data_IF_803710968421
#
_entry.id   IF_803710968421
#
_cell.length_a   1.000
_cell.length_b   1.000
_cell.length_c   1.000
_cell.angle_alpha   90.00
_cell.angle_beta   90.00
_cell.angle_gamma   90.00
#
_symmetry.space_group_name_H-M   'P 1'
#
loop_
_entity.id
_entity.type
_entity.pdbx_description
1 polymer ?
#
# COMPACT_ATOMS: atom_id res chain seq x y z
N UNK A 1 7.28 41.98 15.10
CA UNK A 1 6.09 42.25 14.25
C UNK A 1 5.87 41.24 13.58
N UNK A 2 6.68 40.64 12.58
CA UNK A 2 6.47 39.66 12.32
C UNK A 2 5.86 38.08 13.13
N UNK A 3 6.29 38.16 14.42
CA UNK A 3 5.69 36.98 15.17
C UNK A 3 4.41 37.27 15.55
N UNK A 4 3.61 38.52 15.75
CA UNK A 4 2.30 39.14 15.91
C UNK A 4 1.42 38.35 15.24
N UNK A 5 2.27 39.02 13.46
CA UNK A 5 1.15 38.52 12.73
C UNK A 5 1.24 37.23 12.21
N UNK A 6 2.55 36.59 12.67
CA UNK A 6 2.14 35.39 12.44
C UNK A 6 0.94 34.79 12.94
N UNK A 7 0.79 35.17 14.09
CA UNK A 7 0.23 34.18 15.34
C UNK A 7 -1.59 34.49 15.10
N UNK A 8 -1.51 36.16 14.14
CA UNK A 8 -2.75 36.58 13.82
C UNK A 8 -3.62 35.53 12.62
N UNK A 9 -2.67 35.57 11.75
CA UNK A 9 -3.11 34.60 10.12
C UNK A 9 -2.43 33.11 10.50
N UNK A 10 -2.32 32.83 11.49
CA UNK A 10 -2.30 30.99 11.76
C UNK A 10 -3.14 30.20 11.00
N UNK A 11 -4.17 29.92 11.34
CA UNK A 11 -5.16 29.66 10.63
C UNK A 11 -5.08 29.38 9.39
N UNK A 12 -4.81 30.66 8.33
CA UNK A 12 -4.63 30.50 6.94
C UNK A 12 -3.49 30.37 6.33
N UNK A 13 -1.94 30.40 7.39
CA UNK A 13 -0.78 29.85 6.90
C UNK A 13 -1.15 28.16 6.90
N UNK A 14 -1.40 28.07 8.02
CA UNK A 14 -1.51 26.59 8.49
C UNK A 14 -2.70 25.61 7.80
N UNK A 15 -3.83 26.50 6.53
CA UNK A 15 -4.16 25.86 5.66
C UNK A 15 -3.76 25.68 4.55
N UNK A 16 -3.33 26.92 4.02
CA UNK A 16 -2.17 27.09 2.85
C UNK A 16 -1.00 25.93 2.90
N UNK A 17 -0.21 25.99 4.28
CA UNK A 17 0.66 24.76 4.12
C UNK A 17 0.03 23.19 4.17
N UNK A 18 -1.09 23.07 4.25
CA UNK A 18 -1.82 22.14 4.45
C UNK A 18 -2.23 21.37 3.25
N UNK A 19 -2.77 22.53 2.28
CA UNK A 19 -2.77 22.26 0.87
C UNK A 19 -1.55 22.02 -0.04
N UNK A 20 -0.75 22.81 0.51
CA UNK A 20 1.03 22.14 -0.35
C UNK A 20 1.05 20.97 -0.27
N UNK A 21 0.92 20.63 1.19
CA UNK A 21 1.61 19.11 1.77
C UNK A 21 0.56 18.22 0.88
N UNK A 22 -0.99 18.23 0.69
CA UNK A 22 -1.86 17.35 -0.24
C UNK A 22 -1.66 17.51 -1.69
N UNK A 23 -0.99 18.59 -2.08
CA UNK A 23 -0.50 18.89 -3.47
C UNK A 23 0.83 18.28 -3.87
N UNK A 24 1.83 18.51 -3.19
CA UNK A 24 3.11 17.37 -2.70
C UNK A 24 2.61 15.70 -3.30
N UNK A 25 1.57 15.14 -2.31
CA UNK A 25 1.14 13.87 -1.88
C UNK A 25 0.26 13.56 -3.04
N UNK A 26 -0.42 14.32 -4.17
CA UNK A 26 -1.11 14.05 -4.84
C UNK A 26 0.07 14.28 -6.36
N UNK A 27 1.10 15.21 -6.07
CA UNK A 27 2.37 15.16 -7.15
C UNK A 27 2.70 13.59 -7.29
N UNK A 28 3.52 13.51 -6.12
CA UNK A 28 4.25 12.15 -5.93
C UNK A 28 3.52 10.94 -6.46
N UNK A 29 2.13 10.60 -6.20
CA UNK A 29 1.21 9.84 -6.52
C UNK A 29 1.19 9.59 -7.96
N UNK A 30 0.65 11.09 -9.03
CA UNK A 30 1.03 11.31 -10.34
C UNK A 30 2.42 10.87 -10.80
N UNK A 31 3.54 10.46 -10.34
CA UNK A 31 4.71 10.86 -10.64
C UNK A 31 4.90 8.79 -10.75
N UNK A 32 4.61 8.55 -9.24
CA UNK A 32 4.62 7.00 -9.27
C UNK A 32 3.78 6.21 -9.79
N UNK A 33 3.00 6.79 -10.43
CA UNK A 33 1.77 6.29 -11.36
C UNK A 33 2.35 5.98 -13.05
N UNK A 34 2.91 7.26 -13.04
CA UNK A 34 3.78 7.76 -14.58
C UNK A 34 4.67 7.22 -14.83
N UNK A 35 5.35 7.01 -13.76
CA UNK A 35 6.60 5.89 -13.77
C UNK A 35 6.56 4.53 -14.10
N UNK A 36 5.73 3.84 -13.58
CA UNK A 36 4.96 2.30 -13.68
C UNK A 36 4.63 2.29 -15.11
N UNK A 37 3.44 3.12 -14.60
CA UNK A 37 2.16 2.64 -15.93
C UNK A 37 1.78 4.20 -16.57
N UNK A 38 2.62 4.03 -17.51
CA UNK A 38 3.07 5.66 -18.24
C UNK A 38 1.99 5.70 -18.98
N UNK A 39 0.89 5.34 -19.70
CA UNK A 39 -0.71 4.83 -20.06
C UNK A 39 -1.36 4.93 -18.99
N UNK A 40 -1.35 4.99 -17.89
CA UNK A 40 -2.91 5.20 -17.23
C UNK A 40 -3.58 6.66 -17.11
N UNK A 41 -4.64 6.99 -17.37
CA UNK A 41 -5.80 7.90 -17.11
C UNK A 41 -5.87 7.83 -14.84
N UNK A 42 -4.49 8.65 -14.37
CA UNK A 42 -5.05 8.77 -13.11
C UNK A 42 -5.06 10.64 -13.18
N UNK A 43 -5.72 11.14 -13.86
CA UNK A 43 -5.65 12.94 -14.02
C UNK A 43 -7.05 13.12 -13.22
N UNK A 44 -6.90 14.01 -12.31
CA UNK A 44 -8.08 14.37 -11.83
C UNK A 44 -8.70 13.74 -10.79
N UNK A 45 -7.91 12.46 -9.71
CA UNK A 45 -8.53 11.65 -8.88
C UNK A 45 -7.87 12.19 -7.55
N UNK A 46 -8.53 12.33 -6.99
CA UNK A 46 -7.86 12.93 -5.24
C UNK A 46 -6.70 11.23 -4.81
N UNK A 47 -5.88 11.63 -4.52
CA UNK A 47 -4.59 10.19 -3.83
C UNK A 47 -5.37 9.25 -2.76
N UNK A 48 -6.32 9.38 -2.18
CA UNK A 48 -7.25 8.63 -1.32
C UNK A 48 -7.92 7.34 -2.33
N UNK A 49 -8.23 8.39 -2.92
CA UNK A 49 -9.53 7.61 -4.05
C UNK A 49 -8.45 6.73 -5.04
N UNK A 50 -7.71 7.18 -5.27
CA UNK A 50 -6.23 5.98 -6.40
C UNK A 50 -5.73 5.18 -5.58
N UNK A 51 -5.02 5.31 -4.20
CA UNK A 51 -5.30 4.52 -3.37
C UNK A 51 -6.48 3.18 -2.82
N UNK A 52 -7.26 3.63 -2.99
CA UNK A 52 -8.72 2.92 -2.83
C UNK A 52 -8.57 2.12 -4.06
N UNK A 53 -9.18 2.26 -5.22
CA UNK A 53 -9.51 1.74 -6.49
C UNK A 53 -8.50 0.82 -6.88
N UNK A 54 -6.86 1.02 -6.64
CA UNK A 54 -5.75 0.17 -6.48
C UNK A 54 -5.91 -0.75 -5.47
N UNK A 55 -6.24 -0.56 -4.52
CA UNK A 55 -5.99 -1.53 -3.32
C UNK A 55 -7.41 -2.87 -3.79
N UNK A 56 -8.41 -2.05 -4.36
CA UNK A 56 -10.08 -3.34 -4.41
C UNK A 56 -9.56 -3.68 -5.93
N UNK A 57 -8.27 -2.84 -6.77
CA UNK A 57 -7.93 -3.47 -7.86
C UNK A 57 -6.95 -5.08 -7.86
N UNK A 58 -6.55 -4.70 -6.54
CA UNK A 58 -5.12 -5.88 -6.22
C UNK A 58 -5.63 -6.90 -5.42
N UNK A 59 -6.67 -6.67 -4.39
CA UNK A 59 -7.57 -7.65 -3.58
C UNK A 59 -8.25 -8.12 -4.19
N UNK A 60 -9.32 -7.68 -4.25
CA UNK A 60 -10.86 -8.39 -5.01
C UNK A 60 -10.88 -8.58 -6.60
N UNK A 61 -10.33 -7.60 -7.63
CA UNK A 61 -10.75 -7.15 -8.64
C UNK A 61 -10.00 -8.42 -9.68
N UNK A 62 -8.51 -8.31 -9.83
CA UNK A 62 -7.65 -9.22 -10.00
C UNK A 62 -7.87 -10.86 -9.77
N UNK A 63 -8.18 -11.25 -8.30
CA UNK A 63 -7.96 -12.01 -7.45
C UNK A 63 -9.02 -12.97 -8.40
N UNK A 64 -10.16 -11.97 -8.24
CA UNK A 64 -11.82 -12.56 -8.84
C UNK A 64 -11.66 -12.88 -10.00
N UNK A 65 -10.98 -12.48 -11.07
CA UNK A 65 -10.68 -12.84 -12.38
C UNK A 65 -9.91 -14.20 -12.63
N UNK A 66 -8.86 -14.00 -11.84
CA UNK A 66 -7.70 -15.08 -11.85
C UNK A 66 -8.72 -16.41 -11.26
N UNK A 67 -9.34 -16.01 -10.44
CA UNK A 67 -10.24 -17.39 -10.08
C UNK A 67 -11.30 -17.62 -11.08
N UNK A 68 -11.61 -16.92 -12.00
CA UNK A 68 -13.15 -17.44 -12.47
C UNK A 68 -12.23 -17.69 -14.20
N UNK A 69 -11.39 -17.23 -14.70
CA UNK A 69 -10.46 -16.92 -15.99
C UNK A 69 -9.67 -17.35 -16.34
N UNK A 70 -8.68 -18.11 -15.00
CA UNK A 70 -7.16 -18.34 -15.11
C UNK A 70 -6.58 -16.75 -15.82
N UNK A 71 -6.75 -15.90 -16.18
CA UNK A 71 -6.44 -14.29 -16.14
C UNK A 71 -7.17 -13.41 -15.73
N UNK A 72 -6.28 -12.21 -15.01
CA UNK A 72 -6.28 -11.12 -14.45
C UNK A 72 -6.75 -10.01 -15.66
N UNK A 73 -6.12 -10.24 -16.62
CA UNK A 73 -6.18 -8.77 -17.79
C UNK A 73 -7.72 -9.16 -18.21
N UNK A 74 -8.39 -7.84 -18.06
CA UNK A 74 -9.65 -7.43 -18.48
C UNK A 74 -10.03 -7.38 -19.80
N UNK A 75 -8.86 -6.91 -20.28
CA UNK A 75 -8.71 -6.66 -21.85
C UNK A 75 -8.56 -7.69 -22.65
N UNK A 76 -8.10 -8.76 -21.97
CA UNK A 76 -7.76 -10.23 -22.74
C UNK A 76 -8.94 -11.06 -22.63
N UNK A 77 -9.52 -10.87 -21.42
CA UNK A 77 -11.05 -11.85 -21.02
C UNK A 77 -11.93 -11.12 -22.36
N UNK A 78 -12.16 -9.89 -22.04
CA UNK A 78 -13.86 -8.98 -22.55
C UNK A 78 -14.55 -8.72 -21.54
N UNK A 79 -14.36 -7.58 -21.57
CA UNK A 79 -15.00 -6.70 -19.95
C UNK A 79 -17.13 -7.74 -20.51
N UNK A 80 -17.73 -7.63 -21.53
CA UNK A 80 -19.00 -8.06 -21.40
C UNK A 80 -18.97 -9.50 -21.18
N UNK A 81 -18.08 -10.49 -21.10
CA UNK A 81 -17.85 -11.30 -20.16
C UNK A 81 -18.01 -11.14 -18.83
N UNK A 82 -16.93 -10.88 -18.48
CA UNK A 82 -16.90 -10.43 -16.91
C UNK A 82 -18.56 -9.63 -16.24
N UNK A 83 -18.59 -8.84 -17.45
CA UNK A 83 -20.23 -8.25 -17.10
C UNK A 83 -21.03 -9.13 -16.64
N UNK A 84 -21.30 -9.97 -17.95
CA UNK A 84 -22.38 -11.60 -17.90
C UNK A 84 -22.34 -12.34 -16.79
N UNK A 85 -21.43 -12.10 -16.23
CA UNK A 85 -21.08 -13.66 -14.87
C UNK A 85 -21.21 -12.43 -13.62
N UNK A 86 -20.87 -11.64 -13.35
CA UNK A 86 -21.20 -10.49 -12.22
C UNK A 86 -22.63 -10.41 -12.54
N UNK A 87 -23.74 -10.25 -13.19
CA UNK A 87 -24.88 -10.14 -13.43
C UNK A 87 -25.62 -10.81 -12.77
N UNK A 88 -25.31 -12.25 -12.97
CA UNK A 88 -26.45 -13.19 -11.97
C UNK A 88 -25.84 -13.20 -10.87
N UNK A 89 -26.35 -13.72 -9.68
CA UNK A 89 -26.64 -14.02 -8.79
C UNK A 89 -26.68 -15.18 -8.11
N UNK A 90 -25.51 -16.06 -7.63
CA UNK A 90 -25.90 -17.39 -7.02
C UNK A 90 -27.08 -17.69 -6.59
N UNK A 91 -27.81 -16.86 -5.70
CA UNK A 91 -29.18 -17.09 -5.14
C UNK A 91 -30.26 -16.92 -5.83
N UNK A 92 -30.30 -16.06 -7.05
CA UNK A 92 -31.55 -15.65 -7.40
C UNK A 92 -31.64 -17.18 -8.72
N UNK A 93 -33.19 -17.12 -8.71
CA UNK A 93 -33.70 -18.33 -9.56
C UNK A 93 -32.97 -19.70 -9.16
N UNK A 94 -32.65 -20.08 -8.02
CA UNK A 94 -32.14 -21.12 -7.25
C UNK A 94 -30.70 -21.60 -7.73
N UNK A 95 -30.47 -20.39 -8.59
CA UNK A 95 -28.72 -20.79 -9.45
C UNK A 95 -28.76 -20.77 -10.52
N UNK A 96 -30.12 -20.86 -11.31
CA UNK A 96 -30.10 -21.34 -13.04
C UNK A 96 -29.46 -20.16 -13.67
N UNK A 97 -29.82 -19.10 -14.02
CA UNK A 97 -29.44 -17.92 -14.28
C UNK A 97 -28.27 -18.17 -14.28
N UNK A 98 -27.34 -18.51 -13.53
CA UNK A 98 -25.70 -18.32 -13.51
C UNK A 98 -24.98 -19.73 -14.07
N UNK A 99 -25.73 -21.08 -13.56
CA UNK A 99 -25.11 -22.21 -14.70
C UNK A 99 -25.45 -21.58 -15.36
N UNK A 100 -26.42 -21.64 -16.61
CA UNK A 100 -26.32 -21.04 -17.70
C UNK A 100 -25.17 -20.39 -18.34
N UNK A 101 -24.75 -19.47 -17.39
CA UNK A 101 -23.60 -18.49 -18.16
C UNK A 101 -22.58 -19.63 -17.74
N UNK A 102 -22.49 -19.77 -17.04
CA UNK A 102 -21.53 -20.86 -16.39
C UNK A 102 -21.22 -21.96 -18.02
N UNK A 103 -21.79 -22.72 -17.93
CA UNK A 103 -22.17 -23.46 -19.00
C UNK A 103 -21.69 -23.04 -20.26
N UNK A 104 -22.08 -22.01 -21.02
CA UNK A 104 -21.80 -21.21 -22.21
C UNK A 104 -20.16 -20.76 -22.22
N UNK A 105 -19.51 -20.15 -20.69
CA UNK A 105 -18.48 -20.06 -20.67
C UNK A 105 -17.56 -21.12 -20.74
N UNK A 106 -17.93 -22.43 -20.64
CA UNK A 106 -17.23 -23.36 -20.28
C UNK A 106 -17.10 -24.29 -21.83
N UNK A 107 -18.50 -24.44 -22.43
CA UNK A 107 -18.91 -24.97 -23.99
C UNK A 107 -18.42 -24.03 -24.46
N UNK A 108 -18.86 -22.68 -24.81
CA UNK A 108 -18.66 -22.09 -26.24
C UNK A 108 -17.49 -21.30 -26.42
N UNK A 109 -16.53 -21.06 -24.71
CA UNK A 109 -15.70 -20.10 -24.60
C UNK A 109 -14.74 -20.87 -24.02
N UNK A 110 -14.34 -22.20 -23.35
CA UNK A 110 -13.30 -23.00 -23.90
C UNK A 110 -12.92 -22.36 -22.67
N UNK A 111 -13.82 -22.29 -21.48
CA UNK A 111 -13.01 -21.71 -19.82
C UNK A 111 -12.98 -22.43 -19.18
N UNK A 112 -12.21 -23.27 -19.12
CA UNK A 112 -12.00 -24.85 -18.35
C UNK A 112 -11.72 -24.45 -16.70
N UNK A 113 -11.19 -22.98 -16.61
CA UNK A 113 -11.03 -22.71 -15.41
C UNK A 113 -12.40 -23.21 -14.22
N UNK A 114 -13.39 -23.02 -14.87
CA UNK A 114 -15.09 -22.85 -14.25
C UNK A 114 -15.17 -24.37 -14.04
N UNK A 115 -14.60 -25.60 -14.82
CA UNK A 115 -14.98 -26.78 -14.75
C UNK A 115 -14.88 -27.72 -13.25
N UNK A 116 -14.85 -28.72 -12.86
CA UNK A 116 -15.33 -28.93 -11.35
C UNK A 116 -13.44 -29.53 -11.07
N UNK A 117 -13.22 -30.55 -12.71
CA UNK A 117 -11.63 -30.58 -12.66
C UNK A 117 -10.64 -29.95 -11.85
N UNK A 118 -11.16 -28.46 -12.02
CA UNK A 118 -10.24 -27.70 -11.71
C UNK A 118 -10.27 -26.69 -10.33
N UNK A 119 -10.95 -27.91 -9.61
CA UNK A 119 -11.76 -26.97 -8.20
C UNK A 119 -10.77 -27.20 -7.29
N UNK A 120 -9.90 -28.12 -7.41
CA UNK A 120 -8.60 -28.57 -6.32
C UNK A 120 -7.45 -27.01 -6.74
N UNK A 121 -6.87 -26.98 -7.77
CA UNK A 121 -6.10 -25.61 -8.42
C UNK A 121 -6.91 -24.80 -7.80
N UNK A 122 -8.01 -24.51 -8.00
CA UNK A 122 -8.65 -23.12 -7.83
C UNK A 122 -8.72 -22.74 -6.21
N UNK A 123 -9.20 -24.00 -5.37
CA UNK A 123 -9.07 -24.21 -3.40
C UNK A 123 -7.37 -23.37 -3.16
N UNK A 124 -6.27 -24.28 -4.07
CA UNK A 124 -4.98 -24.27 -3.72
C UNK A 124 -4.40 -22.07 -3.98
N UNK A 125 -5.27 -21.84 -5.04
CA UNK A 125 -5.22 -20.64 -5.77
C UNK A 125 -5.44 -19.38 -4.68
N UNK A 126 -6.94 -20.08 -3.95
CA UNK A 126 -7.54 -19.44 -3.15
C UNK A 126 -6.67 -19.17 -1.50
N UNK A 127 -6.28 -20.20 -1.28
CA UNK A 127 -5.16 -20.48 -0.58
C UNK A 127 -4.22 -19.24 -0.49
N UNK A 128 -3.47 -19.21 -0.92
CA UNK A 128 -2.17 -18.26 -2.12
C UNK A 128 -2.67 -16.53 -1.32
N UNK A 129 -4.04 -16.45 -2.74
CA UNK A 129 -4.26 -15.43 -2.55
C UNK A 129 -4.87 -14.45 -0.97
N UNK A 130 -5.25 -15.80 -0.15
CA UNK A 130 -5.97 -15.34 1.86
C UNK A 130 -4.55 -14.74 2.17
N UNK A 131 -3.83 -15.71 2.04
CA UNK A 131 -2.46 -15.27 3.02
C UNK A 131 -1.54 -14.19 1.79
N UNK A 132 -1.80 -14.16 0.84
CA UNK A 132 -1.00 -12.72 -0.03
C UNK A 132 -2.21 -11.36 0.38
N UNK A 133 -3.12 -11.43 0.61
CA UNK A 133 -3.94 -10.55 1.15
C UNK A 133 -3.94 -9.97 2.54
N UNK A 134 -3.76 -10.79 3.22
CA UNK A 134 -3.45 -10.84 4.79
C UNK A 134 -1.71 -9.77 4.80
N UNK A 135 -1.17 -10.37 4.24
CA UNK A 135 0.14 -9.52 3.94
C UNK A 135 -0.05 -8.45 3.14
N UNK A 136 -0.67 -8.33 2.34
CA UNK A 136 -0.37 -6.95 1.90
C UNK A 136 -1.45 -5.47 3.48
N UNK A 137 -3.12 -6.12 3.50
CA UNK A 137 -3.27 -5.73 4.38
C UNK A 137 -2.67 -4.53 5.19
N UNK A 138 -2.12 -5.87 6.49
CA UNK A 138 -1.01 -5.61 7.45
C UNK A 138 0.13 -4.20 6.84
N UNK A 139 0.59 -4.55 5.46
CA UNK A 139 1.54 -3.54 4.95
C UNK A 139 0.58 -2.20 4.77
N UNK A 140 -0.21 -2.33 4.14
CA UNK A 140 -1.69 -1.04 3.85
C UNK A 140 -1.27 -0.66 5.23
N UNK A 141 -1.99 -0.95 5.92
CA UNK A 141 -2.23 -0.52 7.38
C UNK A 141 -1.67 0.32 8.55
N UNK A 142 -0.34 -0.59 8.15
CA UNK A 142 0.93 -0.02 8.88
C UNK A 142 1.72 1.10 7.79
N UNK A 143 1.55 1.34 6.48
CA UNK A 143 2.20 2.75 6.12
C UNK A 143 0.64 3.86 6.24
N UNK A 144 -0.77 3.40 6.20
CA UNK A 144 -1.42 4.02 6.13
C UNK A 144 -1.40 5.07 7.72
N UNK A 145 -0.88 3.63 9.15
CA UNK A 145 -0.93 4.37 9.90
C UNK A 145 0.08 5.56 10.33
N UNK A 146 1.19 5.23 9.65
CA UNK A 146 2.80 6.09 9.55
C UNK A 146 2.20 7.66 9.13
N UNK A 147 1.32 7.39 8.24
CA UNK A 147 0.49 8.54 7.05
C UNK A 147 -0.25 9.45 7.91
N UNK A 148 -1.26 8.87 9.02
CA UNK A 148 -2.07 9.52 9.72
C UNK A 148 -1.52 10.10 10.71
N UNK A 149 -0.34 9.33 11.35
CA UNK A 149 0.54 10.10 12.69
C UNK A 149 1.27 11.15 11.88
N UNK A 150 1.83 10.90 10.68
CA UNK A 150 2.49 12.01 10.02
C UNK A 150 1.73 13.39 10.00
N UNK A 151 0.25 13.31 9.70
CA UNK A 151 -0.78 14.36 9.51
C UNK A 151 -0.94 14.87 11.12
N UNK A 152 -0.85 14.20 12.13
CA UNK A 152 -1.12 14.44 13.50
C UNK A 152 0.36 15.47 14.10
N UNK A 153 1.37 15.07 13.55
CA UNK A 153 2.71 15.35 13.95
C UNK A 153 2.70 17.21 12.92
N UNK A 154 2.05 16.95 11.77
CA UNK A 154 2.19 18.27 11.02
C UNK A 154 1.46 19.62 11.71
N UNK A 155 -0.14 18.89 12.10
CA UNK A 155 -0.91 19.59 12.90
C UNK A 155 -0.06 20.15 14.75
N UNK A 156 0.52 20.04 15.15
CA UNK A 156 1.25 19.73 16.41
C UNK A 156 2.32 20.92 16.23
N UNK A 157 3.60 20.45 14.84
CA UNK A 157 4.25 21.27 14.76
C UNK A 157 4.01 22.84 14.03
N UNK A 158 2.60 22.97 13.29
CA UNK A 158 1.93 23.92 12.70
C UNK A 158 1.63 24.80 13.83
N UNK A 159 1.09 24.27 15.34
CA UNK A 159 0.87 24.95 15.89
C UNK A 159 1.38 25.47 16.90
N UNK A 160 2.48 24.66 17.22
CA UNK A 160 3.72 25.02 17.86
C UNK A 160 4.65 26.09 17.20
N UNK A 161 4.71 26.74 15.54
CA UNK A 161 5.24 27.16 15.36
C UNK A 161 5.40 28.83 15.54
N UNK A 162 4.18 29.38 15.77
CA UNK A 162 4.29 30.50 16.23
C UNK A 162 5.31 30.69 17.64
N UNK A 163 4.93 29.86 18.52
CA UNK A 163 5.68 30.08 19.76
C UNK A 163 7.02 30.08 19.69
N UNK A 164 7.26 28.40 18.83
CA UNK A 164 9.10 28.69 18.20
C UNK A 164 9.39 29.76 17.43
N UNK A 165 8.78 30.95 16.91
CA UNK A 165 9.21 32.01 16.33
C UNK A 165 9.83 33.14 17.61
N UNK A 166 8.65 33.08 18.03
CA UNK A 166 9.10 34.25 19.55
C UNK A 166 9.45 33.60 20.36
N UNK A 167 10.01 32.60 20.97
CA UNK A 167 11.50 31.99 22.11
C UNK A 167 12.36 32.01 20.76
N UNK A 168 12.46 32.16 19.12
CA UNK A 168 13.86 32.57 18.72
C UNK A 168 14.58 34.00 18.70
N UNK A 169 13.17 34.88 19.74
CA UNK A 169 13.98 36.22 19.70
C UNK A 169 14.88 36.46 20.93
N UNK A 170 14.61 35.04 21.70
CA UNK A 170 15.16 35.07 23.28
C UNK A 170 16.93 34.46 22.39
N UNK A 171 17.98 34.92 22.65
CA UNK A 171 19.32 34.69 22.56
C UNK A 171 19.80 33.22 22.84
N UNK A 172 19.35 32.24 24.13
CA UNK A 172 19.38 31.08 24.28
C UNK A 172 18.71 30.14 23.54
N UNK A 173 17.92 30.61 22.63
CA UNK A 173 16.95 30.01 22.00
C UNK A 173 17.05 30.27 20.73
N UNK A 174 18.17 30.59 20.18
CA UNK A 174 18.60 30.96 18.61
C UNK A 174 18.48 29.57 17.65
N UNK A 175 17.67 29.60 16.68
CA UNK A 175 17.64 27.93 15.78
C UNK A 175 16.62 27.42 16.43
N UNK A 176 15.76 27.76 17.04
CA UNK A 176 14.30 26.89 17.58
C UNK A 176 13.30 27.25 16.18
N UNK A 177 13.49 28.06 15.68
CA UNK A 177 12.04 28.37 14.10
C UNK A 177 12.78 27.58 13.14
N UNK A 178 14.17 27.26 12.85
CA UNK A 178 14.87 27.05 11.98
C UNK A 178 14.35 25.42 12.31
N UNK A 179 14.73 24.78 13.59
CA UNK A 179 14.26 23.46 13.62
C UNK A 179 12.89 23.38 13.48
N UNK A 180 11.69 23.94 13.99
CA UNK A 180 10.58 23.78 14.12
C UNK A 180 10.03 23.34 12.40
N UNK A 181 10.73 25.20 11.75
CA UNK A 181 10.01 24.92 10.31
C UNK A 181 10.83 23.69 9.72
N UNK A 182 11.92 23.03 10.01
CA UNK A 182 12.55 21.92 9.15
C UNK A 182 11.55 20.52 9.55
N UNK A 183 11.35 20.54 10.83
CA UNK A 183 10.20 19.67 11.09
C UNK A 183 9.41 19.51 10.62
N UNK A 184 8.25 20.49 10.51
CA UNK A 184 7.24 20.38 9.73
C UNK A 184 7.59 20.08 8.32
N UNK A 185 8.33 20.63 7.47
CA UNK A 185 8.30 20.49 6.13
C UNK A 185 9.06 18.34 5.96
N UNK A 186 9.76 18.26 7.07
CA UNK A 186 9.84 16.83 7.22
C UNK A 186 8.69 16.12 7.25
N UNK A 187 7.42 16.64 7.96
CA UNK A 187 6.82 15.31 8.10
C UNK A 187 5.81 15.40 6.65
N UNK A 188 5.50 17.01 5.63
CA UNK A 188 5.30 16.95 4.88
C UNK A 188 6.03 15.66 3.81
N UNK A 189 7.08 16.26 3.76
CA UNK A 189 8.06 15.07 2.67
C UNK A 189 7.67 13.49 3.28
N UNK A 190 7.86 13.26 4.60
CA UNK A 190 7.16 11.86 5.22
C UNK A 190 5.85 11.56 4.66
N UNK A 191 4.84 12.24 4.24
CA UNK A 191 3.92 12.18 4.06
C UNK A 191 3.29 11.41 2.63
N UNK A 192 4.72 12.66 1.91
CA UNK A 192 4.53 12.31 0.31
C UNK A 192 5.52 10.84 -0.40
N UNK A 193 6.24 10.96 0.28
CA UNK A 193 7.18 9.45 0.72
C UNK A 193 6.34 8.52 0.76
N UNK A 194 5.81 7.93 1.43
CA UNK A 194 4.62 7.14 2.06
C UNK A 194 3.87 7.09 0.64
N UNK A 195 2.91 7.89 0.42
CA UNK A 195 2.35 8.21 -0.59
C UNK A 195 2.88 7.49 -2.03
N UNK A 196 4.47 7.74 -2.39
CA UNK A 196 4.65 7.22 -3.41
C UNK A 196 5.06 5.46 -3.59
N UNK A 197 5.70 5.42 -2.02
CA UNK A 197 5.99 4.05 -2.09
C UNK A 197 4.72 2.81 -1.93
N UNK A 198 3.54 3.62 -1.72
CA UNK A 198 2.52 2.75 -2.11
C UNK A 198 1.87 2.32 -3.30
N UNK A 199 2.16 3.78 -3.75
CA UNK A 199 1.56 4.11 -5.56
C UNK A 199 2.96 3.02 -6.24
N UNK A 200 4.12 3.17 -6.34
CA UNK A 200 4.74 2.03 -6.57
C UNK A 200 4.93 0.72 -6.49
N UNK A 201 4.38 0.15 -5.23
CA UNK A 201 3.75 -1.34 -4.67
C UNK A 201 3.11 -1.28 -5.57
N UNK A 202 1.98 -0.81 -5.40
CA UNK A 202 0.77 -1.24 -5.89
C UNK A 202 0.67 -1.58 -7.38
N UNK A 203 1.55 -0.37 -8.13
CA UNK A 203 2.09 -0.42 -9.50
C UNK A 203 3.01 -1.71 -10.16
N UNK A 204 3.81 -2.19 -9.20
CA UNK A 204 4.33 -3.29 -9.34
C UNK A 204 3.87 -4.72 -9.39
N UNK A 205 2.60 -4.36 -7.98
CA UNK A 205 1.78 -5.76 -7.86
C UNK A 205 0.69 -5.78 -8.96
N UNK A 206 0.19 -4.75 -9.64
CA UNK A 206 -0.66 -4.92 -11.22
C UNK A 206 0.16 -5.30 -12.26
N UNK A 207 1.70 -4.78 -12.45
CA UNK A 207 1.70 -5.69 -13.27
C UNK A 207 2.93 -6.99 -12.77
N UNK A 208 2.80 -7.63 -11.92
CA UNK A 208 2.71 -9.11 -11.57
C UNK A 208 1.54 -9.83 -11.81
N UNK A 209 0.51 -9.43 -11.53
CA UNK A 209 -0.44 -9.65 -11.78
C UNK A 209 -0.70 -10.19 -13.33
N UNK A 210 -0.92 -9.20 -14.13
CA UNK A 210 -1.07 -9.37 -15.93
C UNK A 210 0.08 -9.98 -16.13
N UNK A 211 1.14 -10.38 -15.50
CA UNK A 211 2.14 -11.66 -15.62
C UNK A 211 1.40 -13.13 -15.92
N UNK A 212 0.29 -13.38 -15.13
CA UNK A 212 -0.22 -14.71 -14.22
C UNK A 212 -1.13 -15.25 -15.63
N UNK A 213 -1.55 -14.62 -16.28
CA UNK A 213 -1.88 -15.41 -17.62
C UNK A 213 -1.40 -16.42 -18.46
N UNK A 214 0.28 -16.45 -18.26
CA UNK A 214 1.32 -16.61 -19.22
C UNK A 214 2.71 -17.35 -17.72
N UNK A 215 2.35 -17.53 -16.82
CA UNK A 215 3.07 -18.05 -15.75
C UNK A 215 2.10 -18.45 -14.85
N UNK A 216 2.23 -19.80 -14.17
CA UNK A 216 1.81 -20.27 -13.05
C UNK A 216 1.55 -19.12 -11.98
N UNK A 217 0.24 -18.92 -11.63
CA UNK A 217 0.11 -18.07 -10.47
C UNK A 217 0.74 -18.40 -9.16
N UNK A 218 1.43 -19.53 -8.99
CA UNK A 218 2.59 -18.91 -7.40
C UNK A 218 3.42 -18.32 -7.96
N UNK A 219 3.97 -18.70 -9.18
CA UNK A 219 5.24 -17.68 -8.98
C UNK A 219 5.02 -16.07 -9.09
N UNK A 220 3.99 -15.79 -9.16
CA UNK A 220 3.32 -14.34 -9.19
C UNK A 220 3.06 -13.89 -7.80
N UNK A 221 2.26 -15.07 -7.02
CA UNK A 221 2.09 -14.89 -5.53
C UNK A 221 3.74 -14.72 -5.09
N UNK A 222 4.51 -15.42 -5.40
CA UNK A 222 5.81 -15.71 -4.64
C UNK A 222 6.67 -13.99 -4.90
N UNK A 223 6.51 -13.65 -6.48
CA UNK A 223 7.54 -12.37 -6.58
C UNK A 223 6.78 -11.61 -5.92
N UNK A 224 5.07 -11.64 -6.03
CA UNK A 224 4.01 -10.43 -5.34
C UNK A 224 4.57 -10.05 -3.22
N UNK A 225 4.86 -11.55 -3.00
CA UNK A 225 5.31 -11.69 -1.24
C UNK A 225 6.80 -11.03 -1.47
N UNK A 226 7.34 -11.39 -2.10
CA UNK A 226 8.74 -11.16 -2.19
C UNK A 226 8.95 -9.28 -2.24
N UNK A 227 8.33 -9.18 -2.85
CA UNK A 227 7.88 -7.35 -3.80
C UNK A 227 7.74 -7.02 -2.35
N UNK A 228 6.40 -6.75 -1.60
CA UNK A 228 5.64 -6.81 -0.50
C UNK A 228 6.88 -6.57 1.00
N UNK A 229 7.92 -7.64 0.79
CA UNK A 229 8.38 -7.80 2.21
C UNK A 229 10.20 -7.10 1.91
N UNK A 230 10.40 -7.12 0.61
CA UNK A 230 11.65 -6.19 -0.14
C UNK A 230 11.26 -4.65 0.13
N UNK A 231 9.86 -4.05 0.42
CA UNK A 231 9.92 -2.71 0.07
C UNK A 231 9.52 -2.66 1.75
N UNK A 232 8.98 -3.63 2.92
CA UNK A 232 9.04 -3.75 4.35
C UNK A 232 10.09 -3.64 4.61
N UNK A 233 10.46 -4.27 4.33
CA UNK A 233 12.49 -4.13 4.76
C UNK A 233 13.07 -2.90 4.55
N UNK A 234 13.12 -2.63 3.80
CA UNK A 234 13.76 -1.07 3.27
C UNK A 234 13.28 -0.05 3.57
N UNK A 235 11.95 0.02 4.12
CA UNK A 235 11.04 0.86 4.24
C UNK A 235 12.01 1.90 5.37
N UNK A 236 12.74 1.44 6.37
CA UNK A 236 13.48 2.66 7.37
C UNK A 236 14.20 3.42 5.93
N UNK A 237 15.06 3.08 4.95
CA UNK A 237 16.20 3.41 4.31
C UNK A 237 15.10 4.16 3.07
N UNK A 238 14.43 3.87 2.78
CA UNK A 238 13.56 4.47 1.47
C UNK A 238 12.95 5.60 2.26
N UNK A 239 12.21 5.76 3.45
CA UNK A 239 11.60 6.95 4.31
C UNK A 239 12.61 8.08 4.75
N UNK A 240 13.68 7.42 4.62
CA UNK A 240 15.55 8.42 5.21
C UNK A 240 15.63 9.07 3.56
N UNK A 241 15.13 8.72 2.96
CA UNK A 241 15.50 9.65 1.02
C UNK A 241 14.65 10.64 0.97
N UNK A 242 13.22 10.63 1.92
CA UNK A 242 12.59 11.48 1.65
C UNK A 242 12.71 12.68 3.24
N UNK A 243 13.25 12.46 3.92
CA UNK A 243 14.07 13.61 4.98
C UNK A 243 15.23 14.57 5.06
N UNK A 244 15.13 15.64 5.12
CA UNK A 244 16.10 16.73 5.01
C UNK A 244 16.96 16.78 6.78
N UNK A 245 16.58 16.10 7.08
CA UNK A 245 17.67 15.45 8.26
C UNK A 245 17.70 14.03 8.76
N UNK A 246 18.25 13.06 7.92
CA UNK A 246 18.47 12.04 8.60
C UNK A 246 17.90 10.92 9.50
N UNK A 247 18.91 11.82 10.76
CA UNK A 247 18.27 11.45 12.61
C UNK A 247 16.32 11.27 12.28
N UNK A 248 15.80 12.00 12.34
CA UNK A 248 14.66 12.45 12.94
C UNK A 248 13.75 11.35 11.87
N UNK A 249 13.85 11.29 10.92
CA UNK A 249 12.72 9.88 9.86
C UNK A 249 13.21 8.69 10.00
N UNK A 250 14.58 8.33 10.25
CA UNK A 250 14.63 6.94 10.72
C UNK A 250 14.62 6.96 11.81
N UNK A 251 14.24 7.06 12.89
CA UNK A 251 14.16 6.96 13.93
C UNK A 251 12.21 6.71 13.91
N UNK A 252 11.96 7.24 13.12
CA UNK A 252 9.96 7.17 13.11
C UNK A 252 9.63 5.89 12.47
N UNK A 253 10.33 5.36 11.50
CA UNK A 253 10.47 4.53 10.58
C UNK A 253 10.99 3.30 11.98
N UNK A 254 12.34 3.42 12.06
CA UNK A 254 12.96 2.43 13.20
C UNK A 254 12.41 2.41 14.58
N UNK A 255 11.55 3.06 15.03
CA UNK A 255 10.70 3.07 16.24
C UNK A 255 9.55 2.05 16.33
N UNK A 256 8.73 2.39 15.28
CA UNK A 256 7.74 1.85 14.53
C UNK A 256 7.99 0.06 14.18
N UNK A 257 9.05 -0.01 13.56
CA UNK A 257 9.65 -1.45 13.21
C UNK A 257 10.42 -2.14 13.79
N UNK A 258 11.01 -1.36 14.90
CA UNK A 258 12.22 -2.14 15.96
C UNK A 258 11.49 -3.36 17.15
N UNK A 259 9.94 -2.58 17.23
CA UNK A 259 9.70 -4.28 18.31
C UNK A 259 8.88 -5.55 17.71
N UNK A 260 8.69 -5.20 16.07
CA UNK A 260 7.72 -6.10 15.28
C UNK A 260 8.79 -7.20 14.71
N UNK A 261 10.09 -6.54 14.53
CA UNK A 261 11.13 -7.63 13.85
C UNK A 261 12.06 -7.87 14.97
N UNK A 262 11.97 -6.94 16.35
CA UNK A 262 12.84 -8.48 17.72
C UNK A 262 12.24 -9.22 18.21
N UNK A 263 10.60 -9.30 17.90
CA UNK A 263 9.75 -10.35 18.29
C UNK A 263 9.75 -11.25 17.13
N UNK A 264 10.38 -11.35 15.60
CA UNK A 264 9.96 -12.01 14.68
C UNK A 264 11.14 -12.93 15.38
N UNK A 265 12.57 -12.21 15.23
CA UNK A 265 14.16 -12.58 15.29
C UNK A 265 14.05 -13.74 16.93
N UNK A 266 13.36 -13.19 17.57
CA UNK A 266 12.95 -14.08 19.19
C UNK A 266 12.28 -15.25 18.67
N UNK A 267 11.02 -15.45 18.05
CA UNK A 267 10.53 -16.47 17.94
C UNK A 267 11.15 -17.19 16.67
N UNK A 268 11.90 -17.03 15.62
CA UNK A 268 12.74 -18.05 14.87
C UNK A 268 13.68 -18.22 15.44
N UNK A 269 14.59 -18.00 16.47
CA UNK A 269 15.76 -18.17 17.20
C UNK A 269 14.93 -19.65 18.54
N UNK A 270 13.96 -19.55 19.25
CA UNK A 270 12.97 -20.41 19.45
C UNK A 270 12.76 -21.33 19.22
N UNK A 271 12.24 -21.27 17.52
CA UNK A 271 12.21 -22.60 17.02
C UNK A 271 13.50 -23.22 15.95
N UNK A 272 13.95 -22.66 16.21
CA UNK A 272 16.04 -22.96 15.42
C UNK A 272 16.03 -23.98 17.24
N UNK A 273 15.84 -23.47 18.22
CA UNK A 273 16.27 -23.77 19.52
C UNK A 273 15.51 -25.14 19.66
N UNK A 274 14.10 -25.37 19.30
CA UNK A 274 12.99 -26.06 19.00
C UNK A 274 13.44 -27.35 17.98
N UNK A 275 14.02 -27.16 16.97
CA UNK A 275 14.50 -28.04 15.98
C UNK A 275 15.44 -28.88 16.34
N UNK A 276 16.56 -27.81 17.08
CA UNK A 276 17.75 -28.65 16.88
C UNK A 276 17.88 -29.17 18.16
N UNK A 277 16.58 -29.88 19.49
CA UNK A 277 16.77 -30.04 20.36
C UNK A 277 15.80 -31.86 19.71
N UNK A 278 14.55 -31.68 19.00
CA UNK A 278 14.05 -32.36 18.17
C UNK A 278 15.27 -33.64 17.16
N UNK A 279 16.15 -33.05 16.94
CA UNK A 279 17.02 -33.55 15.87
C UNK A 279 18.33 -34.00 16.97
N UNK A 280 18.22 -34.00 18.00
CA UNK A 280 19.86 -34.52 19.25
C UNK A 280 18.45 -35.47 19.98
N UNK A 281 17.58 -35.69 19.89
CA UNK A 281 16.73 -36.36 20.07
C UNK A 281 16.31 -38.25 19.34
N UNK A 282 16.85 -37.71 18.14
CA UNK A 282 16.91 -38.75 17.16
C UNK A 282 17.96 -39.26 16.43
N UNK A 283 19.17 -39.19 17.14
CA UNK A 283 20.28 -39.27 17.08
C UNK A 283 21.10 -40.34 18.27
#
# INVERSE_FOLDING_TARGET
>A
MLSAAFIAYAPDYIGKINEFSADISNASLTLGTKIVLPNSESQGKDSVDLIRDSLFSIQVKQPWLLLQYGNSDMESIGADRVERLLSTSPNENNGQDREEIVVVEIEDRENTNLTITKTINRLGTVFFLFMFNIGISVFVFLLTGIMIFSQVLFIIYAMFLPVSFLLSMVPSFEGMSKRAITKLFNTILTRAGITLIITVAFSISTMLYNLSGEYPFFLTAFLQIVTFAGIYFKLGDLMGMFSLQSGDSQSMGSRIMRRPRMLMYAHMHRLQHKLGRSVAFIS
#
